data_IF_589448481121
#
_entry.id   IF_589448481121
#
_cell.length_a   1.000
_cell.length_b   1.000
_cell.length_c   1.000
_cell.angle_alpha   90.00
_cell.angle_beta   90.00
_cell.angle_gamma   90.00
#
_symmetry.space_group_name_H-M   'P 1'
#
loop_
_entity.id
_entity.type
_entity.pdbx_description
1 polymer ?
#
# COMPACT_ATOMS: atom_id res chain seq x y z
N UNK A 1 47.23 3.04 -0.25
CA UNK A 1 45.36 2.17 0.56
C UNK A 1 44.24 3.49 0.61
N UNK A 2 43.38 3.00 0.47
CA UNK A 2 42.50 4.31 0.37
C UNK A 2 41.98 4.67 1.67
N UNK A 3 41.86 5.73 1.52
CA UNK A 3 41.19 6.85 3.30
C UNK A 3 39.47 6.51 3.45
N UNK A 4 38.76 5.76 2.44
CA UNK A 4 38.05 6.09 2.27
C UNK A 4 37.57 3.90 3.16
N UNK A 5 38.15 3.59 2.63
CA UNK A 5 38.39 2.08 3.38
C UNK A 5 38.66 2.06 4.85
N UNK A 6 39.09 3.04 5.50
CA UNK A 6 39.36 3.28 6.48
C UNK A 6 38.19 3.26 7.30
N UNK A 7 37.91 4.93 7.00
CA UNK A 7 36.41 5.19 7.48
C UNK A 7 35.46 4.34 7.40
N UNK A 8 35.05 3.60 6.46
CA UNK A 8 34.27 2.50 6.63
C UNK A 8 33.93 1.26 8.08
N UNK A 9 35.18 0.79 7.69
CA UNK A 9 35.83 0.14 8.77
C UNK A 9 36.14 0.59 10.68
N UNK A 10 35.98 2.01 10.26
CA UNK A 10 35.69 2.73 12.10
C UNK A 10 34.48 3.13 12.22
N UNK A 11 33.87 2.77 11.18
CA UNK A 11 31.59 3.64 11.40
C UNK A 11 30.94 2.30 11.97
N UNK A 12 31.79 1.01 11.07
CA UNK A 12 31.52 -0.43 11.52
C UNK A 12 31.69 -0.89 12.96
N UNK A 13 32.82 -0.52 13.42
CA UNK A 13 33.36 -0.98 15.04
C UNK A 13 32.78 0.03 15.76
N UNK A 14 32.01 0.99 15.70
CA UNK A 14 31.37 1.80 16.66
C UNK A 14 30.29 1.90 17.25
N UNK A 15 29.03 1.24 16.89
CA UNK A 15 28.07 1.31 17.09
C UNK A 15 27.71 0.03 17.92
N UNK A 16 27.58 0.52 19.59
CA UNK A 16 27.22 0.33 21.09
C UNK A 16 25.53 0.31 20.69
N UNK A 17 24.25 -1.03 20.96
CA UNK A 17 23.00 -0.32 21.18
C UNK A 17 22.72 0.57 22.36
N UNK A 18 22.71 1.76 22.09
CA UNK A 18 21.68 2.78 23.17
C UNK A 18 20.95 2.63 23.05
N UNK A 19 19.90 2.38 23.88
CA UNK A 19 18.20 2.22 23.68
C UNK A 19 17.82 3.53 23.59
N UNK A 20 16.35 3.53 22.67
CA UNK A 20 15.75 4.34 22.32
C UNK A 20 14.95 4.68 23.52
N UNK A 21 14.98 4.76 24.81
CA UNK A 21 14.15 5.06 26.02
C UNK A 21 13.79 6.06 25.81
N UNK A 22 12.89 6.76 25.76
CA UNK A 22 12.17 8.34 25.44
C UNK A 22 11.06 7.99 25.34
N UNK A 23 10.03 8.01 25.93
CA UNK A 23 8.45 8.21 25.90
C UNK A 23 8.16 9.87 25.76
N UNK A 24 7.75 9.83 24.50
CA UNK A 24 6.94 10.86 23.64
C UNK A 24 5.62 11.02 24.22
N UNK A 25 5.34 12.05 24.98
CA UNK A 25 3.86 11.86 25.35
C UNK A 25 3.15 13.07 24.12
N UNK A 26 2.68 12.92 23.97
CA UNK A 26 1.45 13.59 22.69
C UNK A 26 0.62 14.51 23.58
N UNK A 27 1.34 15.98 23.89
CA UNK A 27 0.15 16.86 24.00
C UNK A 27 -0.43 17.11 22.81
N UNK A 28 -2.13 16.64 22.57
CA UNK A 28 -3.31 17.59 22.31
C UNK A 28 -4.42 17.32 22.25
N UNK A 29 -4.99 17.94 22.72
CA UNK A 29 -6.23 18.10 23.37
C UNK A 29 -7.25 18.05 22.22
N UNK A 30 -8.29 16.84 21.65
CA UNK A 30 -9.05 17.38 20.98
C UNK A 30 -10.46 17.47 21.18
N UNK A 31 -11.34 18.50 21.91
CA UNK A 31 -12.13 18.92 22.21
C UNK A 31 -13.50 18.49 20.59
N UNK A 32 -14.23 17.80 21.07
CA UNK A 32 -15.50 17.58 20.00
C UNK A 32 -16.08 16.30 20.24
N UNK A 33 -17.28 16.62 21.22
CA UNK A 33 -17.80 14.91 21.91
C UNK A 33 -19.04 14.66 20.49
N UNK A 34 -19.92 13.91 20.30
CA UNK A 34 -20.35 12.34 20.55
C UNK A 34 -20.14 11.51 19.79
N UNK A 35 -19.57 10.01 20.05
CA UNK A 35 -20.42 8.78 19.72
C UNK A 35 -19.86 8.06 20.59
N UNK A 36 -20.26 7.18 21.57
CA UNK A 36 -19.88 6.32 21.98
C UNK A 36 -18.40 5.29 21.94
N UNK A 37 -17.21 5.64 22.44
CA UNK A 37 -16.55 3.63 22.30
C UNK A 37 -15.46 4.71 21.57
N UNK A 38 -14.33 4.93 22.59
CA UNK A 38 -13.02 3.83 22.39
C UNK A 38 -12.19 4.84 21.09
N UNK A 39 -12.27 5.82 20.51
CA UNK A 39 -11.29 5.98 19.37
C UNK A 39 -9.74 6.23 19.68
N UNK A 40 -9.10 5.22 20.47
CA UNK A 40 -7.82 5.52 20.49
C UNK A 40 -7.48 3.77 21.10
N UNK A 41 -8.36 2.76 20.80
CA UNK A 41 -8.41 1.39 21.63
C UNK A 41 -7.34 1.04 20.45
N UNK A 42 -7.67 1.02 18.91
CA UNK A 42 -6.54 0.30 17.85
C UNK A 42 -5.15 0.69 17.88
N UNK A 43 -4.87 1.77 18.32
CA UNK A 43 -3.62 2.48 18.50
C UNK A 43 -2.81 1.40 19.67
N UNK A 44 -3.39 0.79 20.39
CA UNK A 44 -2.84 0.31 21.85
C UNK A 44 -3.25 -1.79 20.69
N UNK A 45 -3.55 -1.81 20.10
CA UNK A 45 -3.54 -3.04 19.70
C UNK A 45 -2.07 -3.56 19.23
N UNK A 46 -2.07 -4.63 19.92
CA UNK A 46 -0.59 -5.36 19.30
C UNK A 46 -1.23 -5.74 17.79
N UNK A 47 0.40 -5.55 17.06
CA UNK A 47 0.08 -5.52 15.71
C UNK A 47 -0.24 -6.93 15.62
N UNK A 48 -0.95 -7.87 14.87
CA UNK A 48 -1.38 -9.03 14.56
C UNK A 48 -0.03 -9.81 14.19
N UNK A 49 0.43 -10.93 14.08
CA UNK A 49 1.59 -11.50 13.89
C UNK A 49 1.29 -12.12 12.17
N UNK A 50 2.39 -12.36 12.40
CA UNK A 50 2.11 -12.96 10.24
C UNK A 50 0.79 -13.97 10.30
N UNK A 51 0.98 -15.00 11.10
CA UNK A 51 -0.08 -15.95 11.07
C UNK A 51 -1.75 -15.67 11.02
N UNK A 52 -1.82 -14.80 12.23
CA UNK A 52 -2.74 -14.04 12.47
C UNK A 52 -3.09 -13.55 11.21
N UNK A 53 -2.40 -12.57 10.64
CA UNK A 53 -3.26 -11.97 9.43
C UNK A 53 -3.09 -12.74 8.22
N UNK A 54 -2.03 -13.87 8.19
CA UNK A 54 -2.30 -14.82 7.19
C UNK A 54 -3.66 -15.78 7.29
N UNK A 55 -3.87 -16.15 8.63
CA UNK A 55 -5.36 -16.39 8.88
C UNK A 55 -6.23 -15.54 8.74
N UNK A 56 -6.25 -14.38 9.05
CA UNK A 56 -7.81 -13.48 8.61
C UNK A 56 -7.86 -13.00 6.82
N UNK A 57 -6.66 -13.39 6.31
CA UNK A 57 -7.02 -13.29 4.67
C UNK A 57 -7.47 -14.51 4.03
N UNK A 58 -6.64 -15.43 4.34
CA UNK A 58 -7.19 -16.54 4.23
C UNK A 58 -9.22 -17.49 4.49
N UNK A 59 -9.11 -16.61 5.57
CA UNK A 59 -10.91 -16.41 6.03
C UNK A 59 -11.28 -15.22 6.00
N UNK A 60 -11.36 -15.03 4.44
CA UNK A 60 -12.10 -13.62 3.90
C UNK A 60 -13.20 -14.36 3.45
N UNK A 61 -14.22 -15.27 3.82
CA UNK A 61 -15.12 -15.89 2.99
C UNK A 61 -16.34 -15.20 2.39
N UNK A 62 -15.95 -14.56 1.23
CA UNK A 62 -16.95 -13.36 0.77
C UNK A 62 -15.94 -12.69 -0.27
N UNK A 63 -14.52 -12.63 -0.26
CA UNK A 63 -13.86 -11.72 -1.75
C UNK A 63 -14.53 -12.11 -3.23
N UNK A 64 -14.93 -13.14 -3.07
CA UNK A 64 -15.99 -13.11 -4.59
C UNK A 64 -17.12 -12.59 -4.17
N UNK A 65 -18.10 -12.46 -3.44
CA UNK A 65 -19.31 -11.93 -3.35
C UNK A 65 -19.13 -10.57 -3.33
N UNK A 66 -18.25 -9.94 -2.40
CA UNK A 66 -17.88 -8.72 -2.31
C UNK A 66 -17.28 -8.43 -3.78
N UNK A 67 -16.41 -8.88 -4.77
CA UNK A 67 -16.02 -8.77 -6.06
C UNK A 67 -17.68 -8.31 -7.19
N UNK A 68 -18.08 -9.23 -6.35
CA UNK A 68 -19.81 -8.91 -7.32
C UNK A 68 -20.55 -7.80 -7.04
N UNK A 69 -20.39 -7.70 -5.89
CA UNK A 69 -20.88 -6.33 -5.48
C UNK A 69 -20.36 -5.02 -5.47
N UNK A 70 -18.74 -4.56 -5.46
CA UNK A 70 -18.11 -3.64 -5.65
C UNK A 70 -18.45 -2.76 -6.98
N UNK A 71 -18.08 -1.54 -6.78
CA UNK A 71 -18.87 -0.90 -8.07
C UNK A 71 -17.24 -1.07 -8.98
N UNK A 72 -18.12 -0.69 -10.70
CA UNK A 72 -17.46 -1.40 -11.75
C UNK A 72 -17.11 -0.21 -12.34
N UNK A 73 -16.90 0.92 -12.02
CA UNK A 73 -16.64 2.29 -13.02
C UNK A 73 -15.63 2.45 -14.04
N UNK A 74 -16.07 1.84 -14.84
CA UNK A 74 -15.21 1.07 -16.19
C UNK A 74 -14.01 2.23 -16.48
N UNK A 75 -13.13 1.17 -15.80
CA UNK A 75 -11.57 2.31 -15.36
C UNK A 75 -10.60 2.90 -16.75
N UNK A 76 -10.55 3.77 -16.63
CA UNK A 76 -9.51 4.74 -18.09
C UNK A 76 -8.49 5.35 -17.47
N UNK A 77 -7.33 4.14 -17.19
CA UNK A 77 -5.97 4.29 -16.70
C UNK A 77 -5.51 5.52 -17.59
N UNK A 78 -5.17 6.48 -17.07
CA UNK A 78 -4.16 7.58 -17.57
C UNK A 78 -2.86 7.09 -17.91
N UNK A 79 -2.54 6.82 -19.48
CA UNK A 79 -1.46 6.17 -19.96
C UNK A 79 0.08 6.87 -19.58
N UNK A 80 0.00 8.04 -19.14
CA UNK A 80 1.27 8.97 -18.25
C UNK A 80 1.19 7.86 -16.96
N UNK A 81 0.58 7.36 -16.34
CA UNK A 81 0.85 6.53 -15.16
C UNK A 81 1.08 4.67 -15.62
N UNK A 82 0.30 4.47 -16.64
CA UNK A 82 0.82 2.86 -16.90
C UNK A 82 2.11 2.90 -18.09
N UNK A 83 3.27 2.18 -17.23
CA UNK A 83 4.32 1.46 -18.15
C UNK A 83 3.85 0.02 -18.64
N UNK A 84 3.72 -0.56 -17.42
CA UNK A 84 3.25 -2.01 -18.09
C UNK A 84 1.72 -2.23 -18.83
N UNK A 85 0.79 -1.46 -19.09
CA UNK A 85 0.02 -1.62 -20.09
C UNK A 85 -0.01 -0.98 -21.36
N UNK A 86 0.95 -0.08 -21.54
CA UNK A 86 1.79 0.99 -22.66
C UNK A 86 2.45 0.07 -23.35
N UNK A 87 2.53 -1.11 -24.78
CA UNK A 87 3.02 -1.92 -25.17
C UNK A 87 4.33 -0.83 -26.28
N UNK A 88 4.14 -0.05 -26.29
CA UNK A 88 5.36 0.76 -27.88
C UNK A 88 6.04 1.98 -27.21
N UNK A 89 6.07 1.97 -25.86
CA UNK A 89 6.74 3.57 -25.47
C UNK A 89 7.83 3.01 -24.43
N UNK A 90 7.57 2.17 -23.35
CA UNK A 90 8.43 1.58 -21.79
C UNK A 90 8.81 0.45 -21.61
N UNK A 91 9.33 -0.28 -22.77
CA UNK A 91 9.41 -1.92 -22.22
C UNK A 91 10.81 -1.83 -21.32
N UNK A 92 11.92 -1.21 -21.27
CA UNK A 92 12.74 -1.20 -20.10
C UNK A 92 12.03 -0.61 -18.61
N UNK A 93 11.53 0.00 -18.92
CA UNK A 93 10.81 0.58 -17.52
C UNK A 93 9.69 -1.00 -16.74
N UNK A 94 9.04 -1.03 -17.62
CA UNK A 94 8.31 -2.32 -17.16
C UNK A 94 8.86 -3.14 -17.05
N UNK A 95 10.09 -3.87 -17.34
CA UNK A 95 10.96 -4.55 -16.58
C UNK A 95 11.41 -4.53 -15.65
N UNK A 96 11.91 -3.08 -15.09
CA UNK A 96 12.15 -2.52 -13.59
C UNK A 96 11.29 -3.37 -12.65
N UNK A 97 9.18 -2.90 -12.79
CA UNK A 97 8.80 -3.46 -11.99
C UNK A 97 8.64 -5.18 -12.20
N UNK A 98 8.81 -5.61 -12.98
CA UNK A 98 8.64 -7.44 -13.13
C UNK A 98 10.27 -7.53 -12.27
N UNK A 99 11.26 -6.70 -12.30
CA UNK A 99 12.07 -6.98 -11.17
C UNK A 99 12.20 -7.19 -10.00
N UNK A 100 11.14 -5.87 -9.33
CA UNK A 100 10.81 -5.34 -8.13
C UNK A 100 9.91 -6.50 -7.46
N UNK A 101 8.57 -6.78 -8.51
CA UNK A 101 7.95 -8.12 -7.90
C UNK A 101 8.83 -9.09 -7.78
N UNK A 102 10.06 -9.35 -8.62
CA UNK A 102 10.82 -10.60 -8.17
C UNK A 102 11.74 -10.39 -6.70
N UNK A 103 12.00 -9.31 -6.68
CA UNK A 103 12.69 -9.18 -5.75
C UNK A 103 11.66 -9.55 -3.69
N UNK A 104 10.51 -8.68 -4.13
CA UNK A 104 9.26 -8.79 -3.21
C UNK A 104 9.30 -10.60 -2.70
N UNK A 105 9.03 -11.43 -3.75
CA UNK A 105 8.79 -12.48 -3.55
C UNK A 105 9.73 -13.43 -3.21
N UNK A 106 11.19 -13.29 -3.15
CA UNK A 106 12.46 -13.78 -2.76
C UNK A 106 12.11 -13.03 -1.18
N UNK A 107 11.76 -11.99 -0.98
CA UNK A 107 11.71 -11.44 0.13
C UNK A 107 10.93 -12.41 1.20
N UNK A 108 9.44 -12.73 0.14
CA UNK A 108 8.62 -13.34 0.95
C UNK A 108 8.88 -15.03 1.68
N UNK A 109 9.80 -15.65 0.79
CA UNK A 109 10.63 -17.11 1.24
C UNK A 109 10.59 -17.21 2.49
N UNK A 110 11.06 -15.92 3.16
CA UNK A 110 11.51 -16.12 4.57
C UNK A 110 10.71 -15.63 5.21
N UNK A 111 9.26 -14.79 5.22
CA UNK A 111 8.36 -14.07 5.75
C UNK A 111 7.38 -13.40 5.37
N UNK A 112 5.92 -13.84 5.39
CA UNK A 112 4.99 -13.79 4.67
C UNK A 112 4.42 -12.37 4.39
N UNK A 113 4.78 -11.85 3.04
CA UNK A 113 4.42 -10.63 2.88
C UNK A 113 3.12 -10.35 2.17
N UNK A 114 2.21 -9.78 2.93
CA UNK A 114 0.70 -9.27 2.53
C UNK A 114 0.46 -8.07 2.28
N UNK A 115 1.05 -7.17 3.20
CA UNK A 115 0.75 -5.88 2.39
C UNK A 115 2.15 -4.83 2.65
N UNK A 116 2.01 -4.05 1.59
CA UNK A 116 3.29 -3.35 1.64
C UNK A 116 2.97 -1.47 1.36
N UNK A 117 3.60 -0.87 2.06
CA UNK A 117 3.45 0.39 2.40
C UNK A 117 4.69 1.09 1.21
N UNK A 118 4.19 1.70 0.30
CA UNK A 118 4.83 2.65 -0.88
C UNK A 118 4.62 4.03 -0.30
N UNK A 119 5.75 4.64 0.64
CA UNK A 119 6.28 5.86 0.93
C UNK A 119 7.07 7.21 -0.07
N UNK A 120 7.70 7.71 0.59
CA UNK A 120 8.67 8.72 0.36
C UNK A 120 8.95 9.63 0.73
N UNK A 121 10.10 10.41 0.81
CA UNK A 121 10.94 11.77 1.41
C UNK A 121 11.10 12.81 1.23
N UNK A 122 10.07 13.20 0.11
CA UNK A 122 9.51 14.14 -0.45
C UNK A 122 8.11 14.38 -1.01
N UNK A 123 7.17 14.93 -1.05
CA UNK A 123 5.57 15.27 -2.32
C UNK A 123 6.76 14.73 -3.95
N UNK A 124 5.88 13.95 -4.66
CA UNK A 124 6.00 14.23 -6.29
C UNK A 124 7.25 13.51 -6.53
N UNK A 125 8.00 12.67 -5.96
CA UNK A 125 8.59 11.13 -6.28
C UNK A 125 8.20 10.05 -6.86
N UNK A 126 7.06 10.56 -7.14
CA UNK A 126 6.43 9.09 -7.90
C UNK A 126 6.14 7.87 -6.96
N UNK A 127 5.59 7.82 -6.02
CA UNK A 127 5.31 7.04 -4.85
C UNK A 127 3.70 6.42 -5.06
N UNK A 128 2.81 7.09 -5.86
CA UNK A 128 1.42 6.74 -6.77
C UNK A 128 2.00 5.91 -8.00
N UNK A 129 2.37 6.27 -8.43
CA UNK A 129 3.16 5.71 -10.14
C UNK A 129 3.84 4.21 -9.69
N UNK A 130 4.70 4.48 -8.77
CA UNK A 130 5.13 2.97 -8.32
C UNK A 130 4.24 1.90 -7.57
N UNK A 131 3.50 2.35 -6.58
CA UNK A 131 2.66 1.83 -5.92
C UNK A 131 1.51 1.15 -6.91
N UNK A 132 1.16 1.62 -8.48
CA UNK A 132 0.19 1.29 -9.28
C UNK A 132 1.12 0.14 -10.34
N UNK A 133 2.05 0.65 -10.88
CA UNK A 133 2.65 -0.25 -11.30
C UNK A 133 3.23 -1.66 -11.15
N UNK A 134 4.09 -1.65 -9.55
CA UNK A 134 4.11 -2.41 -8.72
C UNK A 134 2.70 -3.09 -8.75
N UNK A 135 1.75 -2.71 -8.48
CA UNK A 135 0.06 -3.57 -8.42
C UNK A 135 -0.45 -3.89 -9.95
N UNK A 136 0.29 -3.03 -11.36
CA UNK A 136 -0.47 -3.77 -11.93
C UNK A 136 0.94 -5.12 -12.46
N UNK A 137 2.08 -4.95 -11.99
CA UNK A 137 3.31 -6.01 -12.26
C UNK A 137 2.80 -7.38 -11.39
N UNK A 138 2.47 -7.61 -10.02
CA UNK A 138 1.90 -8.49 -9.62
C UNK A 138 0.60 -9.51 -10.02
N UNK A 139 -0.68 -8.18 -10.50
CA UNK A 139 -1.78 -8.79 -10.77
C UNK A 139 -1.43 -9.45 -12.24
N UNK A 140 -1.01 -9.10 -12.99
CA UNK A 140 -0.20 -10.42 -14.55
C UNK A 140 0.00 -11.57 -14.42
N UNK A 141 0.44 -11.94 -12.86
CA UNK A 141 0.24 -13.49 -12.50
C UNK A 141 -1.02 -14.56 -12.08
N UNK A 142 -0.72 -15.35 -12.56
CA UNK A 142 -1.60 -16.21 -12.64
C UNK A 142 -2.74 -16.09 -11.06
N UNK A 143 -4.09 -16.22 -10.48
CA UNK A 143 -4.50 -16.42 -9.83
C UNK A 143 -3.70 -15.29 -8.18
N UNK A 144 -3.64 -14.16 -8.84
CA UNK A 144 -2.67 -12.92 -7.75
C UNK A 144 -4.01 -11.67 -7.71
N UNK A 145 -4.35 -11.63 -6.44
CA UNK A 145 -5.39 -10.16 -6.23
C UNK A 145 -4.52 -8.94 -5.50
N UNK A 146 -5.23 -8.02 -6.06
CA UNK A 146 -4.29 -6.91 -4.86
C UNK A 146 -5.17 -6.20 -5.07
N UNK A 147 -5.35 -5.96 -3.82
CA UNK A 147 -6.52 -4.51 -3.39
C UNK A 147 -4.84 -3.30 -3.08
N UNK A 148 -5.03 -2.17 -3.73
CA UNK A 148 -4.49 -1.48 -4.11
C UNK A 148 -4.90 -0.05 -3.34
N UNK A 149 -4.66 0.84 -2.23
CA UNK A 149 -5.35 1.75 -1.50
C UNK A 149 -4.53 3.09 -1.63
N UNK A 150 -5.45 3.78 -2.18
CA UNK A 150 -4.71 5.40 -1.46
C UNK A 150 -4.77 5.98 0.26
N UNK A 151 -3.72 5.56 0.29
CA UNK A 151 -3.11 6.18 1.85
C UNK A 151 -3.52 7.86 2.23
N UNK A 152 -2.47 8.51 0.77
CA UNK A 152 -2.79 9.88 1.42
C UNK A 152 -4.06 10.45 0.85
N UNK A 153 -4.31 10.58 2.51
CA UNK A 153 -5.84 11.53 2.49
C UNK A 153 -5.42 12.87 2.46
N UNK A 154 -4.33 13.66 2.00
CA UNK A 154 -4.16 14.87 1.83
C UNK A 154 -4.63 15.27 0.59
N UNK A 155 -4.04 14.63 -0.60
CA UNK A 155 -4.20 14.84 -2.06
C UNK A 155 -4.10 13.22 -2.53
N UNK A 156 -4.96 12.93 -2.22
CA UNK A 156 -5.22 11.63 -3.15
C UNK A 156 -5.05 11.67 -4.94
N UNK A 157 -4.20 10.57 -5.11
CA UNK A 157 -4.15 10.55 -6.92
C UNK A 157 -4.32 9.66 -7.67
N UNK A 158 -4.74 8.57 -6.83
CA UNK A 158 -5.06 7.08 -7.51
C UNK A 158 -6.41 7.07 -8.33
N UNK A 159 -7.70 7.65 -7.49
CA UNK A 159 -8.78 8.22 -8.68
C UNK A 159 -8.99 7.96 -9.58
N UNK A 160 -7.96 9.75 -9.73
CA UNK A 160 -7.07 10.34 -10.62
C UNK A 160 -6.62 9.42 -11.85
N UNK A 161 -5.41 8.75 -11.38
CA UNK A 161 -4.66 8.08 -12.29
C UNK A 161 -5.76 6.73 -12.94
N UNK A 162 -6.43 6.20 -12.48
CA UNK A 162 -7.25 5.41 -12.87
C UNK A 162 -8.79 5.48 -13.91
N UNK A 163 -8.87 7.18 -14.04
CA UNK A 163 -10.27 7.53 -14.13
C UNK A 163 -11.06 7.36 -13.47
N UNK A 164 -11.50 6.54 -12.74
CA UNK A 164 -12.27 6.68 -12.11
C UNK A 164 -12.97 7.53 -10.39
N UNK A 165 -14.50 7.39 -10.04
CA UNK A 165 -14.82 8.70 -9.32
C UNK A 165 -13.85 8.63 -7.96
N UNK A 166 -13.79 9.35 -7.17
CA UNK A 166 -12.47 9.51 -5.92
C UNK A 166 -13.56 9.23 -4.32
N UNK A 167 -14.93 9.17 -4.88
CA UNK A 167 -16.18 8.81 -3.54
C UNK A 167 -16.96 7.77 -4.04
N UNK A 168 -17.73 7.53 -3.13
CA UNK A 168 -17.44 7.16 -1.82
C UNK A 168 -15.60 6.24 -1.87
N UNK A 169 -14.75 6.92 -0.62
CA UNK A 169 -13.38 5.82 -0.52
C UNK A 169 -12.74 6.07 0.74
N UNK A 170 -11.69 5.75 0.58
CA UNK A 170 -10.82 5.51 2.26
C UNK A 170 -11.70 6.21 3.43
N UNK A 171 -11.89 7.47 3.22
CA UNK A 171 -11.94 8.58 4.01
C UNK A 171 -13.52 7.90 4.84
N UNK A 172 -14.50 8.02 3.69
CA UNK A 172 -16.11 7.25 3.79
C UNK A 172 -16.01 6.10 4.60
N UNK A 173 -15.23 5.12 4.10
CA UNK A 173 -15.07 4.14 5.09
C UNK A 173 -14.65 4.36 6.59
N UNK A 174 -14.13 4.61 6.56
CA UNK A 174 -12.86 5.21 7.79
C UNK A 174 -14.14 5.69 8.80
N UNK A 175 -15.14 6.81 8.55
CA UNK A 175 -15.84 6.97 9.41
C UNK A 175 -16.94 6.55 9.34
N UNK A 176 -17.63 5.41 8.88
CA UNK A 176 -18.36 4.25 9.22
C UNK A 176 -19.78 4.68 7.97
N UNK A 177 -19.48 5.66 7.37
CA UNK A 177 -20.52 6.48 6.34
C UNK A 177 -20.52 5.28 4.97
N UNK A 178 -20.03 4.27 4.95
CA UNK A 178 -19.95 3.96 3.57
C UNK A 178 -18.75 2.48 3.70
N UNK A 179 -19.71 1.52 3.61
CA UNK A 179 -19.39 0.16 3.58
C UNK A 179 -18.06 -0.48 2.41
N UNK A 180 -17.35 -1.39 2.22
CA UNK A 180 -16.31 -2.33 1.70
C UNK A 180 -17.28 -2.18 -0.02
N UNK A 181 -18.22 -2.80 -0.23
CA UNK A 181 -18.94 -2.75 -1.62
C UNK A 181 -19.38 -1.46 -2.17
N UNK A 182 -19.05 -0.49 -1.21
CA UNK A 182 -19.35 0.79 -1.93
C UNK A 182 -18.09 1.58 -2.17
N UNK A 183 -16.88 1.34 -1.46
CA UNK A 183 -15.72 1.71 -1.54
C UNK A 183 -14.89 1.36 -2.51
N UNK A 184 -15.02 -0.89 -2.23
CA UNK A 184 -13.98 -0.88 -3.44
C UNK A 184 -14.51 -0.58 -4.98
N UNK A 185 -13.37 0.01 -5.39
CA UNK A 185 -14.01 -0.53 -6.93
C UNK A 185 -12.93 -1.43 -7.64
N UNK A 186 -13.41 -2.32 -9.02
CA UNK A 186 -12.85 -3.31 -9.53
C UNK A 186 -13.07 -2.86 -11.08
N UNK A 187 -12.06 -3.14 -11.85
CA UNK A 187 -11.87 -3.37 -13.26
C UNK A 187 -13.44 -3.92 -13.85
N UNK A 188 -13.83 -3.89 -15.04
CA UNK A 188 -15.28 -4.43 -15.54
C UNK A 188 -14.89 -6.01 -16.43
N UNK A 189 -13.45 -5.56 -16.31
CA UNK A 189 -12.60 -6.91 -16.66
C UNK A 189 -11.90 -8.08 -16.21
N UNK A 190 -11.58 -7.78 -14.93
CA UNK A 190 -10.57 -7.85 -14.34
C UNK A 190 -9.13 -8.52 -14.83
N UNK A 191 -8.95 -7.29 -15.48
CA UNK A 191 -7.77 -7.16 -15.77
C UNK A 191 -6.43 -6.14 -15.25
N UNK A 192 -7.15 -5.41 -14.66
CA UNK A 192 -6.92 -4.09 -13.44
C UNK A 192 -7.44 -4.25 -12.24
#
# INVERSE_FOLDING_TARGET
MSRIHEALKQAAQGREPALFAGEAKPNHSVVGEAGDGNGVEWLNRSMPTSEERAAAVSDFPGLNDLWQRCRKPGWKLDPTYSVISNSKSFVPCAEQFSRLRARLYQLRENEPLHTLLVTSSVPAEGKTFVALNLAMAIMRQHNRYVLLVDGDLRRPQLATCLGVPGAPGLTEFLRGVADESSVVQTDTEGEL
#
